data_IF_666116438010
#
_entry.id   IF_666116438010
#
_cell.length_a   1.000
_cell.length_b   1.000
_cell.length_c   1.000
_cell.angle_alpha   90.00
_cell.angle_beta   90.00
_cell.angle_gamma   90.00
#
_symmetry.space_group_name_H-M   'P 1'
#
loop_
_entity.id
_entity.type
_entity.pdbx_description
1 polymer ?
2 non-polymer ?
3 water ?
#
# COMPACT_ATOMS: atom_id res chain seq x y z
N UNK A 1 3.87 -7.84 -17.07
CA UNK A 1 3.61 -6.65 -16.20
C UNK A 1 3.12 -7.11 -14.82
N UNK A 2 3.90 -6.90 -13.76
CA UNK A 2 3.51 -7.41 -12.41
C UNK A 2 4.09 -6.58 -11.26
N UNK A 3 3.60 -6.85 -10.06
CA UNK A 3 3.91 -6.16 -8.79
C UNK A 3 4.60 -7.17 -7.86
N UNK A 4 5.73 -6.77 -7.28
CA UNK A 4 6.45 -7.52 -6.23
C UNK A 4 6.25 -6.81 -4.91
N UNK A 5 5.87 -7.57 -3.88
CA UNK A 5 5.76 -7.08 -2.49
C UNK A 5 6.97 -7.66 -1.76
N UNK A 6 7.95 -6.83 -1.32
CA UNK A 6 9.16 -7.35 -0.70
C UNK A 6 8.80 -8.21 0.50
N UNK A 7 7.73 -7.81 1.20
CA UNK A 7 7.41 -8.27 2.58
C UNK A 7 5.90 -8.53 2.66
N UNK A 8 5.51 -9.68 3.21
CA UNK A 8 4.12 -10.17 3.29
C UNK A 8 3.59 -9.98 4.69
N UNK A 9 4.48 -9.73 5.66
CA UNK A 9 4.05 -9.51 7.06
C UNK A 9 4.91 -8.41 7.68
N UNK A 10 4.23 -7.46 8.32
CA UNK A 10 4.87 -6.37 9.06
C UNK A 10 4.29 -6.47 10.46
N UNK A 11 5.17 -6.62 11.45
CA UNK A 11 4.69 -6.67 12.85
C UNK A 11 5.31 -5.48 13.57
N UNK A 12 4.46 -4.54 13.92
CA UNK A 12 4.96 -3.25 14.46
C UNK A 12 4.31 -3.00 15.82
N UNK A 13 4.93 -2.21 16.72
CA UNK A 13 4.26 -1.70 17.91
C UNK A 13 3.43 -0.45 17.59
N UNK A 14 2.48 -0.15 18.44
CA UNK A 14 1.72 1.12 18.44
C UNK A 14 2.73 2.29 18.56
N UNK A 15 2.44 3.43 17.91
CA UNK A 15 3.30 4.63 17.97
C UNK A 15 4.42 4.63 16.95
N UNK A 16 4.67 3.53 16.30
CA UNK A 16 5.71 3.48 15.24
C UNK A 16 5.18 4.07 13.94
N UNK A 17 6.10 4.27 13.02
CA UNK A 17 5.80 4.63 11.62
C UNK A 17 6.12 3.39 10.80
N UNK A 18 5.42 3.16 9.72
CA UNK A 18 5.81 2.05 8.82
C UNK A 18 5.53 2.51 7.41
N UNK A 19 6.37 2.04 6.52
CA UNK A 19 6.19 2.18 5.06
C UNK A 19 5.93 0.79 4.53
N UNK A 20 4.74 0.57 4.00
CA UNK A 20 4.38 -0.63 3.20
C UNK A 20 4.77 -0.31 1.75
N UNK A 21 5.33 -1.27 1.06
CA UNK A 21 6.04 -1.13 -0.23
C UNK A 21 5.52 -2.19 -1.18
N UNK A 22 5.40 -1.79 -2.43
CA UNK A 22 5.17 -2.67 -3.60
C UNK A 22 6.09 -2.13 -4.67
N UNK A 23 6.61 -3.02 -5.52
CA UNK A 23 7.63 -2.63 -6.51
C UNK A 23 7.13 -3.05 -7.89
N UNK A 24 7.31 -2.16 -8.86
CA UNK A 24 6.74 -2.37 -10.21
C UNK A 24 7.85 -2.83 -11.14
N UNK A 25 7.64 -4.00 -11.75
CA UNK A 25 8.54 -4.54 -12.79
C UNK A 25 7.84 -4.37 -14.14
N UNK A 26 8.58 -3.92 -15.18
CA UNK A 26 8.09 -3.81 -16.57
C UNK A 26 8.34 -2.43 -17.13
N UNK A 33 2.75 6.52 -24.93
CA UNK A 33 2.94 6.61 -23.46
C UNK A 33 1.71 6.00 -22.77
N UNK A 34 1.79 5.76 -21.46
CA UNK A 34 0.74 5.03 -20.70
C UNK A 34 0.53 5.74 -19.38
N UNK A 35 -0.69 5.70 -18.86
CA UNK A 35 -0.97 6.22 -17.51
C UNK A 35 -1.06 5.03 -16.54
N UNK A 36 -0.79 5.29 -15.27
CA UNK A 36 -0.96 4.30 -14.19
C UNK A 36 -1.94 4.86 -13.16
N UNK A 37 -2.86 4.04 -12.70
CA UNK A 37 -3.70 4.37 -11.53
C UNK A 37 -3.15 3.48 -10.41
N UNK A 38 -2.77 4.06 -9.27
CA UNK A 38 -2.18 3.27 -8.18
C UNK A 38 -2.84 3.70 -6.89
N UNK A 39 -3.19 2.75 -6.03
CA UNK A 39 -3.85 3.14 -4.78
C UNK A 39 -3.63 2.05 -3.77
N UNK A 40 -4.12 2.30 -2.57
CA UNK A 40 -3.97 1.38 -1.45
C UNK A 40 -5.35 1.24 -0.77
N UNK A 41 -5.62 0.05 -0.26
CA UNK A 41 -6.86 -0.22 0.52
C UNK A 41 -6.64 -1.48 1.37
N UNK A 42 -7.41 -1.62 2.46
CA UNK A 42 -7.37 -2.88 3.20
C UNK A 42 -8.42 -3.81 2.58
N UNK A 43 -8.23 -5.10 2.75
CA UNK A 43 -9.05 -6.11 2.05
C UNK A 43 -8.99 -7.40 2.85
N UNK A 44 -9.06 -8.53 2.16
CA UNK A 44 -8.99 -9.88 2.76
C UNK A 44 -8.28 -10.81 1.76
N UNK A 45 -7.69 -11.89 2.27
CA UNK A 45 -6.91 -12.90 1.50
C UNK A 45 -7.83 -14.10 1.23
N UNK A 46 -8.69 -14.01 0.22
CA UNK A 46 -9.58 -15.12 -0.14
C UNK A 46 -8.83 -16.29 -0.76
N UNK A 47 -9.51 -17.41 -0.93
CA UNK A 47 -8.91 -18.65 -1.48
C UNK A 47 -8.47 -18.37 -2.91
N UNK A 48 -9.38 -17.89 -3.77
CA UNK A 48 -9.11 -17.73 -5.23
C UNK A 48 -8.89 -16.26 -5.56
N UNK A 49 -9.43 -15.34 -4.76
CA UNK A 49 -9.31 -13.89 -5.00
C UNK A 49 -8.79 -13.20 -3.74
N UNK A 50 -7.70 -12.44 -3.83
CA UNK A 50 -7.27 -11.58 -2.69
C UNK A 50 -7.38 -10.14 -3.19
N UNK A 51 -7.64 -9.22 -2.27
CA UNK A 51 -7.60 -7.77 -2.56
C UNK A 51 -8.79 -7.39 -3.45
N UNK A 52 -9.94 -8.06 -3.31
CA UNK A 52 -11.15 -7.70 -4.08
C UNK A 52 -11.86 -6.56 -3.38
N UNK A 53 -12.48 -6.86 -2.24
CA UNK A 53 -13.13 -5.86 -1.35
C UNK A 53 -12.14 -4.74 -1.00
N UNK A 54 -12.57 -3.50 -1.11
CA UNK A 54 -11.77 -2.28 -0.77
C UNK A 54 -12.32 -1.63 0.48
N UNK A 55 -11.60 -1.85 1.56
CA UNK A 55 -11.98 -1.31 2.89
C UNK A 55 -11.12 -0.06 3.15
N UNK A 56 -11.63 0.90 3.96
CA UNK A 56 -10.88 2.13 4.34
C UNK A 56 -9.54 1.86 5.06
N UNK A 57 -8.59 2.79 4.93
CA UNK A 57 -7.38 2.89 5.74
C UNK A 57 -7.54 4.15 6.58
N UNK A 58 -7.76 4.00 7.88
CA UNK A 58 -7.93 5.18 8.76
C UNK A 58 -8.91 6.18 8.15
N UNK A 59 -10.15 5.78 7.85
CA UNK A 59 -11.20 6.77 7.43
C UNK A 59 -11.02 7.21 5.97
N UNK A 60 -9.93 6.84 5.31
CA UNK A 60 -9.77 7.25 3.88
C UNK A 60 -9.99 5.99 3.01
N UNK A 61 -10.32 6.19 1.75
CA UNK A 61 -10.67 5.12 0.80
C UNK A 61 -9.60 5.09 -0.27
N UNK A 62 -9.58 4.01 -1.03
CA UNK A 62 -8.74 3.94 -2.24
C UNK A 62 -8.85 5.23 -3.08
N UNK A 63 -10.03 5.86 -3.14
CA UNK A 63 -10.24 7.06 -4.00
C UNK A 63 -9.48 8.24 -3.39
N UNK A 64 -9.57 8.40 -2.07
CA UNK A 64 -8.80 9.45 -1.37
C UNK A 64 -7.30 9.24 -1.58
N UNK A 65 -6.81 8.01 -1.55
CA UNK A 65 -5.35 7.73 -1.53
C UNK A 65 -4.81 7.56 -2.94
N UNK A 66 -5.66 7.57 -3.97
CA UNK A 66 -5.23 7.16 -5.34
C UNK A 66 -4.26 8.19 -5.92
N UNK A 67 -3.42 7.70 -6.82
CA UNK A 67 -2.47 8.47 -7.63
C UNK A 67 -2.75 8.12 -9.09
N UNK A 68 -2.47 9.08 -9.98
CA UNK A 68 -2.67 8.93 -11.44
C UNK A 68 -1.51 9.68 -12.09
N UNK A 69 -0.60 8.95 -12.71
CA UNK A 69 0.68 9.50 -13.21
C UNK A 69 1.13 8.76 -14.47
N UNK A 70 1.90 9.45 -15.31
CA UNK A 70 2.59 8.90 -16.49
C UNK A 70 3.90 8.20 -16.14
N UNK A 71 4.42 7.37 -17.04
CA UNK A 71 5.62 6.54 -16.79
C UNK A 71 6.85 7.39 -16.60
N UNK A 72 6.86 8.60 -17.15
CA UNK A 72 7.97 9.54 -16.88
C UNK A 72 7.68 10.35 -15.61
N UNK A 73 6.75 9.90 -14.77
CA UNK A 73 6.23 10.79 -13.70
C UNK A 73 6.24 10.08 -12.35
N UNK A 74 6.37 10.85 -11.29
CA UNK A 74 6.21 10.43 -9.90
C UNK A 74 4.93 11.05 -9.40
N UNK A 75 4.43 10.60 -8.27
CA UNK A 75 3.18 11.17 -7.75
C UNK A 75 3.12 10.89 -6.25
N UNK A 76 2.55 11.80 -5.50
CA UNK A 76 2.36 11.58 -4.05
C UNK A 76 1.03 12.24 -3.67
N UNK A 77 0.49 11.85 -2.53
CA UNK A 77 -0.76 12.42 -1.96
C UNK A 77 -0.35 13.78 -1.40
N UNK A 78 -1.33 14.57 -0.95
CA UNK A 78 -1.15 15.98 -0.55
C UNK A 78 -0.52 16.11 0.84
N UNK A 79 -0.02 17.29 1.12
CA UNK A 79 0.49 17.66 2.45
C UNK A 79 -0.68 17.67 3.43
N UNK A 80 -1.86 18.16 3.01
CA UNK A 80 -3.05 18.28 3.91
C UNK A 80 -3.53 16.86 4.31
N UNK A 81 -3.44 15.88 3.43
CA UNK A 81 -3.77 14.47 3.77
C UNK A 81 -2.81 13.94 4.83
N UNK A 82 -1.50 14.01 4.53
CA UNK A 82 -0.44 13.58 5.46
C UNK A 82 -0.67 14.23 6.82
N UNK A 83 -0.78 15.54 6.82
CA UNK A 83 -0.92 16.30 8.06
C UNK A 83 -2.19 15.86 8.78
N UNK A 84 -3.30 15.68 8.08
CA UNK A 84 -4.61 15.38 8.72
C UNK A 84 -4.73 13.88 9.08
N UNK A 85 -4.24 12.96 8.24
CA UNK A 85 -4.57 11.52 8.46
C UNK A 85 -3.32 10.73 8.80
N UNK A 86 -2.15 11.32 8.65
CA UNK A 86 -0.90 10.63 8.93
C UNK A 86 -0.68 9.55 7.90
N UNK A 87 -1.15 9.79 6.68
CA UNK A 87 -0.96 8.82 5.58
C UNK A 87 -0.30 9.56 4.44
N UNK A 88 0.73 8.97 3.84
CA UNK A 88 1.34 9.50 2.60
C UNK A 88 1.44 8.32 1.64
N UNK A 89 0.83 8.44 0.48
CA UNK A 89 1.00 7.47 -0.62
C UNK A 89 1.86 8.15 -1.69
N UNK A 90 2.79 7.41 -2.24
CA UNK A 90 3.87 7.97 -3.09
C UNK A 90 4.32 6.94 -4.12
N UNK A 91 4.44 7.38 -5.36
CA UNK A 91 5.06 6.56 -6.43
C UNK A 91 6.30 7.31 -6.88
N UNK A 92 7.48 6.71 -6.75
CA UNK A 92 8.73 7.35 -7.23
C UNK A 92 8.87 7.12 -8.74
N UNK A 93 10.04 7.43 -9.29
CA UNK A 93 10.34 7.24 -10.72
C UNK A 93 10.86 5.82 -10.95
N UNK A 94 11.05 5.04 -9.89
CA UNK A 94 11.76 3.73 -10.00
C UNK A 94 10.82 2.58 -9.68
N UNK A 95 9.53 2.72 -10.01
CA UNK A 95 8.52 1.65 -9.81
C UNK A 95 8.39 1.30 -8.34
N UNK A 96 8.88 2.14 -7.43
CA UNK A 96 8.60 1.92 -6.00
C UNK A 96 7.30 2.65 -5.70
N UNK A 97 6.31 1.94 -5.14
CA UNK A 97 5.01 2.48 -4.71
C UNK A 97 4.82 2.14 -3.22
N UNK A 98 4.55 3.17 -2.43
CA UNK A 98 4.55 2.96 -0.97
C UNK A 98 3.40 3.70 -0.31
N UNK A 99 3.07 3.23 0.88
CA UNK A 99 2.17 4.02 1.76
C UNK A 99 2.91 4.12 3.09
N UNK A 100 3.09 5.34 3.57
CA UNK A 100 3.72 5.63 4.88
C UNK A 100 2.64 5.98 5.88
N UNK A 101 2.61 5.22 6.97
CA UNK A 101 1.62 5.40 8.04
C UNK A 101 2.37 5.93 9.27
N UNK A 102 1.88 7.01 9.84
CA UNK A 102 2.53 7.69 10.99
C UNK A 102 1.75 7.33 12.23
N UNK A 103 2.46 7.05 13.32
CA UNK A 103 1.83 6.82 14.64
C UNK A 103 0.79 5.68 14.60
N UNK A 104 1.23 4.45 14.41
CA UNK A 104 0.37 3.23 14.29
C UNK A 104 -0.49 3.07 15.52
N UNK A 105 -1.76 2.73 15.33
CA UNK A 105 -2.60 2.19 16.41
C UNK A 105 -3.03 0.77 16.04
N UNK A 106 -3.56 0.06 17.02
CA UNK A 106 -4.09 -1.31 16.76
C UNK A 106 -5.21 -1.28 15.72
N UNK A 107 -5.93 -0.16 15.51
CA UNK A 107 -6.99 -0.07 14.46
C UNK A 107 -6.32 -0.12 13.08
N UNK A 108 -4.99 0.01 12.97
CA UNK A 108 -4.29 -0.02 11.66
C UNK A 108 -4.02 -1.45 11.17
N UNK A 109 -4.17 -2.47 11.99
CA UNK A 109 -3.91 -3.89 11.61
C UNK A 109 -4.78 -4.27 10.44
N UNK A 110 -4.31 -5.19 9.62
CA UNK A 110 -5.19 -5.63 8.52
C UNK A 110 -4.38 -6.13 7.38
N UNK A 111 -5.09 -6.53 6.33
CA UNK A 111 -4.47 -6.94 5.04
C UNK A 111 -4.49 -5.74 4.12
N UNK A 112 -3.32 -5.32 3.72
CA UNK A 112 -3.17 -4.12 2.89
C UNK A 112 -2.90 -4.60 1.46
N UNK A 113 -3.48 -3.91 0.51
CA UNK A 113 -3.34 -4.18 -0.93
C UNK A 113 -2.88 -2.92 -1.66
N UNK A 114 -1.86 -3.06 -2.49
CA UNK A 114 -1.48 -2.00 -3.44
C UNK A 114 -2.08 -2.40 -4.77
N UNK A 115 -2.89 -1.53 -5.32
CA UNK A 115 -3.45 -1.82 -6.66
C UNK A 115 -2.69 -0.92 -7.63
N UNK A 116 -2.34 -1.47 -8.77
CA UNK A 116 -1.69 -0.73 -9.89
C UNK A 116 -2.44 -1.12 -11.15
N UNK A 117 -2.98 -0.12 -11.84
CA UNK A 117 -3.72 -0.27 -13.13
C UNK A 117 -2.90 0.43 -14.21
N UNK A 118 -2.44 -0.33 -15.20
CA UNK A 118 -1.82 0.21 -16.44
C UNK A 118 -2.94 0.53 -17.42
N UNK A 119 -3.12 1.80 -17.76
CA UNK A 119 -4.11 2.21 -18.79
C UNK A 119 -3.35 2.60 -20.05
N UNK A 120 -3.25 1.67 -20.99
CA UNK A 120 -2.65 1.92 -22.33
C UNK A 120 -3.70 2.57 -23.23
N UNK A 121 -4.99 2.33 -23.00
CA UNK A 121 -6.11 2.91 -23.77
C UNK A 121 -7.45 2.71 -23.07
N UNK A 122 -8.50 3.32 -23.63
CA UNK A 122 -9.90 3.26 -23.13
C UNK A 122 -10.34 1.81 -22.82
N UNK A 123 -10.04 0.82 -23.68
CA UNK A 123 -10.44 -0.61 -23.51
C UNK A 123 -9.21 -1.50 -23.22
N UNK A 124 -8.09 -0.93 -22.79
CA UNK A 124 -6.83 -1.69 -22.53
C UNK A 124 -6.29 -1.39 -21.10
N UNK A 125 -6.94 -1.93 -20.07
CA UNK A 125 -6.54 -1.81 -18.64
C UNK A 125 -6.03 -3.17 -18.16
N UNK A 126 -4.83 -3.19 -17.57
CA UNK A 126 -4.27 -4.38 -16.86
C UNK A 126 -4.15 -4.05 -15.37
N UNK A 127 -4.81 -4.83 -14.53
CA UNK A 127 -4.83 -4.63 -13.06
C UNK A 127 -3.92 -5.66 -12.42
N UNK A 128 -3.07 -5.22 -11.51
CA UNK A 128 -2.26 -6.14 -10.69
C UNK A 128 -2.28 -5.59 -9.27
N UNK A 129 -2.21 -6.50 -8.31
CA UNK A 129 -2.23 -6.13 -6.85
C UNK A 129 -1.17 -6.91 -6.08
N UNK A 130 -0.73 -6.34 -4.95
CA UNK A 130 0.16 -6.98 -3.98
C UNK A 130 -0.50 -6.89 -2.61
N UNK A 131 -0.33 -7.93 -1.80
CA UNK A 131 -1.03 -8.10 -0.52
C UNK A 131 0.01 -8.15 0.57
N UNK A 132 -0.24 -7.55 1.71
CA UNK A 132 0.72 -7.71 2.82
C UNK A 132 -0.07 -7.48 4.09
N UNK A 133 0.23 -8.27 5.11
CA UNK A 133 -0.42 -8.12 6.41
C UNK A 133 0.40 -7.14 7.26
N UNK A 134 -0.36 -6.31 7.98
CA UNK A 134 0.21 -5.45 9.03
C UNK A 134 -0.45 -5.88 10.30
N UNK A 135 0.33 -6.34 11.26
CA UNK A 135 -0.16 -6.62 12.61
C UNK A 135 0.46 -5.57 13.50
N UNK A 136 -0.39 -4.78 14.12
CA UNK A 136 0.05 -3.78 15.12
C UNK A 136 -0.16 -4.45 16.47
N UNK A 137 0.93 -4.65 17.22
CA UNK A 137 0.89 -5.41 18.49
C UNK A 137 0.85 -4.41 19.65
N UNK A 138 0.22 -4.79 20.75
CA UNK A 138 -0.01 -3.91 21.92
C UNK A 138 0.48 -4.56 23.21
N UNK A 139 0.92 -5.83 23.21
CA UNK A 139 1.29 -6.57 24.42
C UNK A 139 2.73 -6.31 24.83
N UNK A 140 3.04 -6.61 26.08
CA UNK A 140 4.37 -6.37 26.71
C UNK A 140 5.50 -6.88 25.82
N UNK A 141 5.25 -7.89 24.96
CA UNK A 141 6.26 -8.52 24.09
C UNK A 141 6.33 -7.85 22.72
N UNK A 142 5.71 -6.70 22.52
CA UNK A 142 5.68 -6.08 21.18
C UNK A 142 7.11 -5.66 20.84
N UNK A 143 7.61 -5.79 19.59
CA UNK A 143 8.94 -5.35 19.25
C UNK A 143 9.06 -3.84 19.39
N UNK A 144 10.31 -3.37 19.45
CA UNK A 144 10.68 -1.95 19.66
C UNK A 144 10.50 -1.18 18.36
N UNK A 145 10.51 -1.88 17.24
CA UNK A 145 10.25 -1.27 15.93
C UNK A 145 9.72 -2.40 15.04
N UNK A 146 9.54 -2.11 13.77
CA UNK A 146 8.83 -3.07 12.87
C UNK A 146 9.72 -4.28 12.67
N UNK A 147 9.12 -5.46 12.74
CA UNK A 147 9.74 -6.73 12.31
C UNK A 147 9.13 -7.01 10.97
N UNK A 148 9.95 -7.39 10.05
CA UNK A 148 9.37 -7.53 8.71
C UNK A 148 9.74 -8.91 8.14
N UNK A 149 8.86 -9.56 7.39
CA UNK A 149 9.08 -10.93 6.87
C UNK A 149 9.03 -10.87 5.36
N UNK A 150 10.15 -11.17 4.68
CA UNK A 150 10.19 -11.17 3.22
C UNK A 150 9.10 -12.05 2.58
N UNK A 151 8.69 -11.66 1.40
CA UNK A 151 7.61 -12.30 0.60
C UNK A 151 8.06 -13.64 0.00
N UNK A 152 9.36 -13.84 -0.19
CA UNK A 152 9.90 -14.90 -1.11
C UNK A 152 11.24 -15.45 -0.65
N UNK A 153 11.63 -16.59 -1.23
CA UNK A 153 12.93 -17.30 -1.08
C UNK A 153 13.38 -17.29 0.39
X LIG B 1 7.47 9.08 12.76
X LIG B 1 8.48 9.30 13.88
X LIG B 1 8.52 10.74 14.36
X LIG B 1 8.65 11.72 13.19
X LIG B 1 7.73 11.42 12.01
X LIG B 1 8.26 12.16 10.79
X LIG B 1 9.03 7.38 15.20
X LIG B 1 8.67 6.43 16.30
X LIG B 1 8.20 8.39 14.98
X LIG B 1 9.68 10.91 15.20
X LIG B 1 8.32 13.03 13.64
X LIG B 1 7.65 10.01 11.68
X LIG B 1 7.15 12.59 10.02
X LIG B 1 10.00 7.24 14.50
#
# INVERSE_FOLDING_TARGET
>A
FKVATPYSLYVCPEGQNVTLTCRLLGPVDKGHDVTFYKTWYRSSRGEVQTCSERRPIRNLTFQDLHLHHGGHQAANTSHDLAQRHGLESASDHHGNFSITMRNLTLLDSGLYCCLVVEIRHHHSEHRVHGAMELQVQTGKDAPSNCVVYPSSSQESENITAVKLQAGFHHHHHH
>B hetero
1 NAG C1 C2 C3 C4 C5 C6 C7 C8 N2 O3 O4 O5 O6 O7
#
